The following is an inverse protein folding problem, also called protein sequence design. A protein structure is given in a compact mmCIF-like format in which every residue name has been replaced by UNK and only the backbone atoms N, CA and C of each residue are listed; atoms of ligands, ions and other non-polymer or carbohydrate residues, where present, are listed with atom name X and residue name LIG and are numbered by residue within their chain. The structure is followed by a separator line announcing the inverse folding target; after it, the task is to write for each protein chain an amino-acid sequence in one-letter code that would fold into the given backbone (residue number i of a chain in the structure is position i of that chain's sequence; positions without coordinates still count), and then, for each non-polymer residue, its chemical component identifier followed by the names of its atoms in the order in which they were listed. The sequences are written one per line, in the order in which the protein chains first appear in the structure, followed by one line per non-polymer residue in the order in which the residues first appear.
data_IF_225177256359
#
_entry.id   IF_225177256359
#
_cell.length_a   1.000
_cell.length_b   1.000
_cell.length_c   1.000
_cell.angle_alpha   90.00
_cell.angle_beta   90.00
_cell.angle_gamma   90.00
#
_symmetry.space_group_name_H-M   'P 1'
#
loop_
_entity.id
_entity.type
_entity.pdbx_description
1 polymer ?
#
# COMPACT_ATOMS: atom_id res chain seq x y z
N UNK A 1 -2.91 -23.05 9.99
CA UNK A 1 -2.60 -22.30 8.93
C UNK A 1 -2.70 -20.60 9.32
N UNK A 2 -2.32 -19.88 9.60
CA UNK A 2 -2.86 -18.27 9.45
C UNK A 2 -3.05 -17.86 8.57
N UNK A 3 -4.29 -18.03 8.52
CA UNK A 3 -5.49 -17.70 6.97
C UNK A 3 -4.54 -15.88 7.26
N UNK A 4 -4.35 -15.25 5.80
CA UNK A 4 -3.83 -13.89 6.20
C UNK A 4 -4.96 -13.24 5.56
N UNK A 5 -5.50 -12.59 6.36
CA UNK A 5 -6.74 -11.60 5.71
C UNK A 5 -6.38 -10.95 4.53
N UNK A 6 -7.23 -11.28 3.55
CA UNK A 6 -7.17 -10.40 1.89
C UNK A 6 -7.47 -8.90 1.42
N UNK A 7 -8.57 -8.73 3.27
CA UNK A 7 -8.78 -7.24 2.58
C UNK A 7 -8.48 -6.53 4.48
N UNK A 8 -7.54 -5.75 4.67
CA UNK A 8 -7.49 -4.71 5.53
C UNK A 8 -7.75 -3.09 5.45
N UNK A 9 -8.33 -2.92 6.35
CA UNK A 9 -8.69 -1.23 6.39
C UNK A 9 -7.65 -0.51 7.53
N UNK A 10 -6.96 0.32 7.12
CA UNK A 10 -6.02 1.02 7.93
C UNK A 10 -6.86 2.47 7.66
N UNK A 11 -7.06 2.97 9.00
CA UNK A 11 -7.57 4.16 9.65
C UNK A 11 -6.26 5.20 9.46
N UNK A 12 -6.50 6.53 8.36
CA UNK A 12 -5.28 7.20 8.29
C UNK A 12 -5.60 8.37 9.36
N UNK A 13 -4.09 8.48 9.99
CA UNK A 13 -4.15 9.91 10.87
C UNK A 13 -4.36 11.29 10.26
N UNK A 14 -3.80 11.16 9.68
CA UNK A 14 -4.21 12.69 8.17
C UNK A 14 -4.61 11.94 7.19
N UNK A 15 -6.31 12.72 7.14
CA UNK A 15 -6.84 12.42 5.95
C UNK A 15 -5.97 12.79 5.08
N UNK A 16 -6.31 12.16 3.56
CA UNK A 16 -5.09 12.40 2.53
C UNK A 16 -6.47 12.44 1.65
N UNK A 17 -6.43 14.06 0.93
CA UNK A 17 -7.14 14.77 -0.35
C UNK A 17 -6.65 14.12 -1.97
N UNK A 18 -7.37 13.70 -2.62
CA UNK A 18 -6.89 13.33 -4.03
C UNK A 18 -7.71 14.89 -4.62
N UNK A 19 -7.04 15.73 -5.20
CA UNK A 19 -7.68 16.79 -5.70
C UNK A 19 -8.52 16.55 -6.75
N UNK A 20 -7.28 15.66 -7.35
CA UNK A 20 -8.39 15.13 -9.16
C UNK A 20 -9.18 14.29 -9.09
N UNK A 21 -9.47 13.54 -8.19
CA UNK A 21 -10.87 12.79 -7.73
C UNK A 21 -11.82 13.31 -7.16
N UNK A 22 -11.19 14.46 -6.09
CA UNK A 22 -12.16 14.78 -5.21
C UNK A 22 -12.24 14.05 -4.43
N UNK A 23 -11.79 13.54 -3.79
CA UNK A 23 -11.74 12.21 -2.99
C UNK A 23 -11.47 12.28 -1.63
N UNK A 24 -11.82 12.31 -0.89
CA UNK A 24 -11.07 12.76 0.45
C UNK A 24 -10.78 11.00 1.04
N UNK A 25 -9.79 10.62 1.35
CA UNK A 25 -9.64 9.54 2.01
C UNK A 25 -8.83 9.65 3.62
N UNK A 26 -10.07 9.05 4.82
CA UNK A 26 -9.91 8.82 5.84
C UNK A 26 -9.16 7.77 6.39
N UNK A 27 -9.54 6.42 5.79
CA UNK A 27 -8.90 5.33 5.68
C UNK A 27 -8.53 4.71 4.44
N UNK A 28 -7.42 4.10 4.25
CA UNK A 28 -7.03 2.63 2.89
C UNK A 28 -7.72 1.51 3.20
N UNK A 29 -8.15 1.44 2.30
CA UNK A 29 -8.68 -0.48 2.18
C UNK A 29 -7.42 -0.93 1.31
N UNK A 30 -7.02 -1.82 1.78
CA UNK A 30 -5.65 -2.58 1.26
C UNK A 30 -5.88 -3.57 0.79
N UNK A 31 -5.79 -4.36 -0.31
CA UNK A 31 -6.24 -5.61 -0.26
C UNK A 31 -5.18 -6.63 -0.89
N UNK A 32 -5.27 -8.18 -0.83
CA UNK A 32 -3.85 -8.85 -0.88
C UNK A 32 -3.40 -8.42 -2.27
N UNK A 33 -2.45 -8.36 -2.86
CA UNK A 33 -1.52 -7.98 -3.68
C UNK A 33 -1.34 -9.08 -5.10
N UNK A 34 -2.16 -8.70 -5.95
CA UNK A 34 -2.19 -9.98 -7.22
C UNK A 34 -0.29 -9.81 -7.62
N UNK A 35 -0.17 -11.36 -8.30
CA UNK A 35 0.90 -11.34 -8.70
C UNK A 35 1.51 -10.43 -9.95
N UNK A 36 1.10 -9.75 -10.51
CA UNK A 36 1.66 -9.00 -11.39
C UNK A 36 1.50 -7.84 -10.74
N UNK A 37 0.85 -6.91 -9.26
CA UNK A 37 1.12 -6.08 -8.61
C UNK A 37 2.81 -6.21 -7.59
N UNK A 38 2.59 -7.72 -7.14
CA UNK A 38 4.13 -8.14 -7.15
C UNK A 38 5.16 -7.86 -7.65
N UNK A 39 4.95 -8.25 -9.10
CA UNK A 39 5.80 -8.36 -10.06
C UNK A 39 6.80 -6.46 -9.98
N UNK A 40 5.49 -5.89 -10.19
CA UNK A 40 5.80 -4.27 -9.89
C UNK A 40 6.60 -3.68 -9.06
N UNK A 41 6.15 -3.92 -7.72
CA UNK A 41 7.01 -3.88 -6.84
C UNK A 41 8.65 -4.36 -6.93
N UNK A 42 8.50 -5.92 -6.89
CA UNK A 42 9.92 -6.15 -7.38
C UNK A 42 10.82 -5.66 -8.23
N UNK A 43 10.13 -4.89 -9.24
CA UNK A 43 11.19 -4.42 -10.26
C UNK A 43 11.20 -2.78 -10.14
N UNK A 44 10.12 -2.14 -9.05
CA UNK A 44 10.41 -0.73 -8.92
C UNK A 44 11.71 -0.90 -7.32
N UNK A 45 11.72 -1.81 -6.87
CA UNK A 45 12.73 -2.05 -5.51
C UNK A 45 13.73 -2.01 -6.47
N UNK A 46 13.98 -2.96 -7.26
CA UNK A 46 14.84 -3.10 -8.33
C UNK A 46 15.78 -1.52 -8.98
N UNK A 47 14.61 -1.11 -9.58
CA UNK A 47 15.43 0.34 -10.22
C UNK A 47 14.98 1.38 -9.27
N UNK A 48 15.02 1.43 -8.28
CA UNK A 48 14.67 2.54 -7.42
C UNK A 48 15.49 2.60 -5.50
N UNK A 49 13.87 2.90 -4.99
CA UNK A 49 14.04 2.77 -3.53
C UNK A 49 13.12 1.62 -2.66
N UNK A 50 13.56 1.05 -1.93
CA UNK A 50 12.44 -0.07 -1.31
C UNK A 50 11.19 0.83 -0.76
N UNK A 51 11.57 1.98 -0.46
CA UNK A 51 10.08 3.02 -0.31
C UNK A 51 9.20 3.20 -1.25
N UNK A 52 10.16 3.76 -2.35
CA UNK A 52 9.15 4.01 -4.04
C UNK A 52 8.06 2.87 -4.53
N UNK A 53 9.02 1.70 -3.86
CA UNK A 53 8.35 0.22 -4.05
C UNK A 53 6.97 -0.29 -3.55
N UNK A 54 7.69 0.23 -1.96
CA UNK A 54 6.48 0.05 -1.39
C UNK A 54 4.99 1.37 -1.26
N UNK A 55 5.24 2.16 -1.38
CA UNK A 55 4.52 3.77 -2.05
C UNK A 55 3.63 2.79 -3.21
N UNK A 56 4.31 2.48 -4.49
CA UNK A 56 3.45 2.16 -5.65
C UNK A 56 2.75 1.05 -5.15
N UNK A 57 3.21 0.00 -4.37
CA UNK A 57 2.14 -1.19 -4.05
C UNK A 57 1.22 -0.82 -3.38
N UNK A 58 1.10 -0.35 -2.49
CA UNK A 58 -0.14 0.54 -1.36
C UNK A 58 -0.65 1.27 -2.23
N UNK A 59 -0.35 1.87 -3.33
CA UNK A 59 -1.32 2.49 -4.43
C UNK A 59 -1.93 1.82 -5.26
N UNK A 60 -1.02 0.32 -5.54
CA UNK A 60 -1.92 -0.47 -6.46
C UNK A 60 -3.29 -1.59 -5.68
N UNK A 61 -2.84 -1.86 -4.61
CA UNK A 61 -3.54 -2.61 -3.25
C UNK A 61 -4.58 -1.31 -3.13
N UNK A 62 -4.93 -0.30 -2.95
CA UNK A 62 -5.73 0.53 -2.26
C UNK A 62 -6.48 1.07 -3.40
N UNK A 63 -6.00 0.63 -4.65
CA UNK A 63 -6.67 1.57 -6.09
C UNK A 63 -6.16 3.45 -6.17
N UNK A 64 -5.61 3.97 -5.35
CA UNK A 64 -5.27 5.26 -4.65
C UNK A 64 -3.83 5.46 -5.85
N UNK A 65 -3.87 6.88 -5.65
CA UNK A 65 -2.52 7.34 -6.56
C UNK A 65 -1.42 7.07 -5.96
N UNK A 66 -0.02 7.30 -6.19
CA UNK A 66 1.34 7.59 -5.81
C UNK A 66 1.17 8.91 -4.74
N UNK A 67 1.28 10.04 -5.67
CA UNK A 67 0.86 11.26 -5.00
C UNK A 67 0.04 11.57 -4.27
N UNK A 68 -1.23 11.23 -3.95
CA UNK A 68 -2.22 10.73 -2.41
C UNK A 68 -1.72 10.29 -1.51
N UNK A 69 -0.86 9.18 -1.68
CA UNK A 69 0.07 9.13 -0.60
C UNK A 69 1.62 9.53 -0.59
N UNK A 70 1.74 10.37 -0.95
CA UNK A 70 2.97 11.35 -0.57
C UNK A 70 2.70 12.39 0.95
N UNK A 71 1.49 12.76 1.01
CA UNK A 71 1.57 13.59 2.59
C UNK A 71 1.18 12.78 3.66
N UNK A 72 1.11 11.40 3.47
CA UNK A 72 1.30 10.16 4.09
C UNK A 72 2.07 10.34 5.46
N UNK A 73 1.27 10.07 6.82
CA UNK A 73 1.88 10.21 7.72
C UNK A 73 3.03 8.66 7.94
N UNK A 74 4.19 9.02 8.42
CA UNK A 74 5.06 7.63 8.15
C UNK A 74 4.70 6.54 9.05
N UNK A 75 4.03 6.68 10.01
CA UNK A 75 3.05 5.87 10.88
C UNK A 75 2.57 4.94 9.98
N UNK A 76 1.72 5.96 9.12
CA UNK A 76 0.42 5.03 8.55
C UNK A 76 0.55 4.08 7.34
N UNK A 77 2.24 4.55 6.95
CA UNK A 77 2.82 4.48 6.04
C UNK A 77 3.59 2.78 6.39
N UNK A 78 4.05 2.77 7.02
CA UNK A 78 4.36 1.83 8.03
C UNK A 78 3.70 0.47 8.37
N UNK A 79 2.45 0.83 8.89
CA UNK A 79 1.28 0.08 9.08
C UNK A 79 1.08 -0.83 7.28
N UNK A 80 0.82 -0.22 6.56
CA UNK A 80 0.29 -0.13 5.53
C UNK A 80 1.44 -1.31 5.33
N UNK A 81 2.89 -1.29 4.87
CA UNK A 81 4.10 -1.90 4.99
C UNK A 81 3.95 -3.18 5.15
N UNK A 82 3.87 -2.93 6.56
CA UNK A 82 4.14 -4.47 7.88
C UNK A 82 2.65 -5.50 7.07
N UNK A 83 1.62 -4.86 6.56
CA UNK A 83 0.29 -6.29 6.22
C UNK A 83 0.88 -6.52 5.03
N UNK A 84 1.79 -5.66 4.09
CA UNK A 84 2.24 -6.00 2.62
C UNK A 84 2.83 -7.06 2.71
N UNK A 85 3.83 -6.74 3.39
CA UNK A 85 5.23 -8.08 3.89
C UNK A 85 4.54 -8.77 4.24
N UNK A 86 3.56 -8.78 4.81
CA UNK A 86 2.78 -10.33 5.49
C UNK A 86 2.47 -10.99 4.24
N UNK A 87 2.23 -10.58 3.23
CA UNK A 87 1.93 -11.59 2.19
C UNK A 87 3.24 -11.65 1.34
N UNK A 88 4.01 -11.39 0.90
CA UNK A 88 5.55 -11.31 0.24
C UNK A 88 6.40 -12.27 0.91
N UNK A 89 6.26 -12.10 2.13
CA UNK A 89 7.35 -13.01 3.02
C UNK A 89 6.19 -14.26 3.64
N UNK A 90 5.58 -14.51 3.33
CA UNK A 90 4.78 -15.53 3.62
C UNK A 90 4.86 -17.12 3.45
N UNK A 91 5.10 -18.15 4.01
CA UNK A 91 5.65 -19.50 3.32
C UNK A 91 4.80 -20.45 3.89
N UNK A 92 4.18 -20.91 2.47
CA UNK A 92 3.28 -21.98 2.68
C UNK A 92 3.55 -23.16 3.70
#
# INVERSE_FOLDING_TARGET
MAEIERVKIIPLTVPLEDVTQKTRYEQLELKAPTLSQAEQFYEKQAASTSLAAMRLLIALVSGTRESVLQPMDFIDFRKCEEYLLGFLTWKP
#
